data_IF_246024972559
#
_entry.id   IF_246024972559
#
_cell.length_a   1.000
_cell.length_b   1.000
_cell.length_c   1.000
_cell.angle_alpha   90.00
_cell.angle_beta   90.00
_cell.angle_gamma   90.00
#
_symmetry.space_group_name_H-M   'P 1'
#
loop_
_entity.id
_entity.type
_entity.pdbx_description
1 polymer ?
#
# COMPACT_ATOMS: atom_id res chain seq x y z
N UNK A 1 -49.65 -45.10 -54.31
CA UNK A 1 -50.44 -44.91 -53.23
C UNK A 1 -49.69 -44.05 -52.04
N UNK A 2 -50.09 -42.74 -51.96
CA UNK A 2 -49.32 -41.95 -51.25
C UNK A 2 -49.49 -42.26 -49.88
N UNK A 3 -48.35 -41.63 -48.54
CA UNK A 3 -48.96 -41.49 -47.05
C UNK A 3 -47.76 -40.07 -46.22
N UNK A 4 -48.44 -39.42 -46.73
CA UNK A 4 -48.29 -37.99 -45.86
C UNK A 4 -47.70 -38.39 -44.55
N UNK A 5 -46.52 -37.94 -44.43
CA UNK A 5 -46.78 -38.28 -42.95
C UNK A 5 -45.55 -36.39 -41.88
N UNK A 6 -46.59 -35.76 -41.62
CA UNK A 6 -46.15 -34.24 -41.33
C UNK A 6 -45.40 -34.64 -40.08
N UNK A 7 -44.00 -34.26 -40.02
CA UNK A 7 -44.17 -34.16 -38.13
C UNK A 7 -44.10 -32.59 -37.75
N UNK A 8 -44.95 -32.26 -36.86
CA UNK A 8 -45.28 -31.23 -35.98
C UNK A 8 -43.82 -30.58 -35.41
N UNK A 9 -42.83 -29.79 -35.80
CA UNK A 9 -42.11 -29.55 -34.22
C UNK A 9 -42.44 -28.34 -33.17
N UNK A 10 -42.78 -28.87 -32.38
CA UNK A 10 -43.03 -27.81 -30.92
C UNK A 10 -41.58 -27.25 -30.49
N UNK A 11 -42.09 -25.84 -30.85
CA UNK A 11 -41.22 -24.95 -30.53
C UNK A 11 -41.16 -24.91 -29.03
N UNK A 12 -40.07 -25.44 -28.15
CA UNK A 12 -40.21 -25.29 -27.01
C UNK A 12 -39.80 -23.12 -26.23
N UNK A 13 -40.26 -22.70 -26.39
CA UNK A 13 -39.61 -21.50 -25.65
C UNK A 13 -38.88 -21.50 -24.48
N UNK A 14 -37.84 -20.92 -23.88
CA UNK A 14 -36.83 -20.90 -23.00
C UNK A 14 -37.44 -19.39 -22.77
N UNK A 15 -37.73 -18.83 -21.72
CA UNK A 15 -38.00 -18.02 -21.14
C UNK A 15 -37.05 -17.65 -20.03
N UNK A 16 -36.00 -16.80 -20.99
CA UNK A 16 -34.64 -16.39 -19.92
C UNK A 16 -34.95 -15.28 -19.09
N UNK A 17 -35.40 -15.92 -17.27
CA UNK A 17 -35.77 -14.68 -16.77
C UNK A 17 -34.61 -13.78 -16.36
N UNK A 18 -34.24 -12.96 -16.75
CA UNK A 18 -33.07 -11.88 -16.49
C UNK A 18 -33.18 -11.48 -15.03
N UNK A 19 -33.25 -11.93 -14.03
CA UNK A 19 -33.01 -11.34 -12.52
C UNK A 19 -31.99 -10.19 -12.43
N UNK A 20 -32.35 -9.31 -12.97
CA UNK A 20 -31.85 -7.75 -12.40
C UNK A 20 -31.87 -7.76 -10.99
N UNK A 21 -30.66 -7.86 -10.02
CA UNK A 21 -30.04 -7.60 -9.11
C UNK A 21 -30.11 -6.50 -8.57
N UNK A 22 -31.00 -5.78 -8.38
CA UNK A 22 -30.79 -4.52 -8.27
C UNK A 22 -30.30 -4.36 -6.90
N UNK A 23 -28.38 -4.10 -6.98
CA UNK A 23 -27.88 -4.08 -5.36
C UNK A 23 -28.02 -2.61 -4.47
N UNK A 24 -29.41 -2.73 -4.05
CA UNK A 24 -29.86 -1.95 -2.94
C UNK A 24 -28.25 -1.63 -2.51
N UNK A 25 -28.08 -0.28 -2.65
CA UNK A 25 -26.74 0.15 -1.85
C UNK A 25 -27.64 0.63 -0.93
N UNK A 26 -27.32 -0.01 0.40
CA UNK A 26 -27.62 0.61 1.79
C UNK A 26 -26.96 1.77 2.27
N UNK A 27 -27.43 3.07 2.37
CA UNK A 27 -26.70 4.28 2.83
C UNK A 27 -26.15 3.89 3.85
N UNK A 28 -24.84 5.11 3.88
CA UNK A 28 -23.42 5.27 4.63
C UNK A 28 -24.18 5.41 6.02
N UNK A 29 -24.52 5.38 7.02
CA UNK A 29 -24.44 6.30 8.28
C UNK A 29 -23.65 6.93 8.49
N UNK A 30 -24.55 7.58 8.85
CA UNK A 30 -23.64 9.55 9.09
C UNK A 30 -22.31 9.73 9.96
N UNK A 31 -21.97 8.91 11.09
CA UNK A 31 -21.22 8.20 11.34
C UNK A 31 -20.02 7.81 10.38
N UNK A 32 -20.50 6.60 9.95
CA UNK A 32 -19.19 6.13 8.65
C UNK A 32 -18.76 6.96 7.95
N UNK A 33 -19.81 8.11 7.39
CA UNK A 33 -19.57 9.01 6.02
C UNK A 33 -18.53 10.11 6.66
N UNK A 34 -18.44 10.45 8.12
CA UNK A 34 -17.52 11.17 8.60
C UNK A 34 -16.18 10.38 8.87
N UNK A 35 -16.04 9.27 9.65
CA UNK A 35 -14.85 8.26 9.36
C UNK A 35 -13.97 8.22 7.90
N UNK A 36 -14.46 7.96 7.14
CA UNK A 36 -14.31 7.73 5.63
C UNK A 36 -13.80 9.22 5.40
N UNK A 37 -14.45 10.34 5.75
CA UNK A 37 -13.52 12.43 5.09
C UNK A 37 -12.73 11.84 5.89
N UNK A 38 -12.62 11.64 7.03
CA UNK A 38 -11.38 11.80 7.95
C UNK A 38 -10.24 11.01 7.07
N UNK A 39 -10.24 9.72 6.95
CA UNK A 39 -9.40 8.90 6.58
C UNK A 39 -9.46 9.42 5.41
N UNK A 40 -9.85 9.98 4.44
CA UNK A 40 -9.82 10.57 3.35
C UNK A 40 -8.64 11.83 3.41
N UNK A 41 -9.62 12.53 4.25
CA UNK A 41 -8.40 14.10 4.23
C UNK A 41 -7.06 13.58 4.81
N UNK A 42 -6.73 12.70 5.51
CA UNK A 42 -5.28 12.72 5.91
C UNK A 42 -4.50 11.20 4.72
N UNK A 43 -5.24 10.25 3.85
CA UNK A 43 -4.48 9.86 2.93
C UNK A 43 -4.28 10.37 1.56
N UNK A 44 -4.96 11.13 1.32
CA UNK A 44 -5.03 12.20 -0.01
C UNK A 44 -3.61 12.43 -0.34
N UNK A 45 -3.23 13.90 1.33
CA UNK A 45 -2.10 14.55 0.88
C UNK A 45 -0.98 13.65 1.19
N UNK A 46 -1.05 12.12 1.84
CA UNK A 46 0.07 11.28 2.02
C UNK A 46 0.46 10.54 0.71
N UNK A 47 -0.64 10.07 -0.26
CA UNK A 47 -0.74 9.78 -1.61
C UNK A 47 -0.04 10.52 -2.75
N UNK A 48 -0.63 12.10 -2.60
CA UNK A 48 0.45 12.92 -3.03
C UNK A 48 1.54 13.52 -3.18
N UNK A 49 2.40 13.18 -2.02
CA UNK A 49 3.55 13.33 -1.51
C UNK A 49 4.66 12.07 -1.92
N UNK A 50 5.31 12.61 -2.90
CA UNK A 50 6.27 11.56 -3.45
C UNK A 50 7.38 11.41 -2.15
N UNK A 51 7.78 9.76 -2.25
CA UNK A 51 8.90 9.26 -1.26
C UNK A 51 9.53 7.84 -2.03
N UNK A 52 10.11 8.26 -3.54
CA UNK A 52 10.62 6.69 -3.99
C UNK A 52 11.41 6.49 -2.96
N UNK A 53 11.74 4.90 -2.52
CA UNK A 53 12.78 3.94 -1.49
C UNK A 53 13.87 4.83 -1.87
N UNK A 54 14.82 5.18 -0.67
CA UNK A 54 15.71 6.24 -0.47
C UNK A 54 15.53 7.34 -0.41
N UNK A 55 14.45 8.00 -0.95
CA UNK A 55 14.00 9.50 -0.86
C UNK A 55 12.61 10.13 -0.16
N UNK A 56 12.12 9.52 1.09
CA UNK A 56 11.28 9.24 2.06
C UNK A 56 11.19 10.76 2.99
N UNK A 57 12.08 11.57 2.41
CA UNK A 57 11.88 12.99 3.19
C UNK A 57 11.14 13.54 3.14
N UNK A 58 10.38 14.22 1.78
CA UNK A 58 9.15 14.51 1.56
C UNK A 58 7.50 13.85 2.52
N UNK A 59 7.57 12.92 2.39
CA UNK A 59 6.27 11.93 3.20
C UNK A 59 6.43 12.19 4.40
N UNK A 60 7.29 11.54 4.97
CA UNK A 60 8.03 12.07 6.11
C UNK A 60 7.61 12.96 7.04
N UNK A 61 7.73 14.13 6.62
CA UNK A 61 7.60 15.33 6.72
C UNK A 61 6.16 15.29 7.10
N UNK A 62 5.43 15.02 5.25
CA UNK A 62 3.65 15.59 5.77
C UNK A 62 3.20 14.38 6.99
N UNK A 63 3.62 13.41 7.11
CA UNK A 63 3.46 12.42 8.18
C UNK A 63 3.77 13.61 9.75
N UNK A 64 4.84 13.72 9.80
CA UNK A 64 4.84 14.46 10.94
C UNK A 64 4.05 15.68 11.27
N UNK A 65 3.33 16.68 10.20
CA UNK A 65 2.43 17.30 10.27
C UNK A 65 1.39 17.12 10.64
N UNK A 66 0.83 15.94 10.50
CA UNK A 66 -0.45 15.20 10.64
C UNK A 66 -0.31 14.23 12.09
N UNK A 67 0.64 14.45 12.75
CA UNK A 67 0.59 13.51 13.69
C UNK A 67 0.14 14.66 15.00
N UNK A 68 -0.60 13.97 16.10
CA UNK A 68 -1.24 14.94 17.10
C UNK A 68 -0.06 15.41 17.88
N UNK A 69 -0.94 16.44 18.60
CA UNK A 69 0.15 17.46 18.99
C UNK A 69 0.92 16.70 20.28
N UNK A 70 0.65 16.17 20.85
CA UNK A 70 0.88 15.54 21.75
C UNK A 70 1.80 14.23 21.59
N UNK A 71 2.10 13.96 20.50
CA UNK A 71 2.64 13.14 20.30
C UNK A 71 4.11 13.62 20.04
N UNK A 72 5.19 13.00 20.57
CA UNK A 72 6.64 13.10 20.64
C UNK A 72 7.08 12.26 19.26
N UNK A 73 7.87 12.57 18.16
CA UNK A 73 8.38 11.72 17.56
C UNK A 73 9.97 12.21 17.30
N UNK A 74 10.44 11.08 16.81
CA UNK A 74 12.03 11.11 16.67
C UNK A 74 12.43 9.98 15.03
N UNK A 75 13.20 10.64 14.62
CA UNK A 75 13.97 10.12 13.10
C UNK A 75 15.13 9.34 13.70
N UNK A 76 15.28 8.46 13.29
CA UNK A 76 16.21 7.59 13.15
C UNK A 76 17.60 7.98 12.39
N UNK A 77 18.82 7.13 12.70
CA UNK A 77 19.84 7.26 11.59
C UNK A 77 19.88 6.65 10.14
N UNK A 78 18.67 5.60 9.94
CA UNK A 78 18.47 4.86 8.75
C UNK A 78 17.38 5.77 8.36
N UNK A 79 16.43 6.66 9.02
CA UNK A 79 15.03 7.91 8.42
C UNK A 79 13.90 7.29 9.20
N UNK A 80 13.76 6.12 9.44
CA UNK A 80 12.24 5.71 10.49
C UNK A 80 11.87 6.86 11.22
N UNK A 81 10.53 6.82 11.04
CA UNK A 81 9.72 7.99 11.96
C UNK A 81 9.16 7.02 13.45
N UNK A 82 9.63 7.26 14.76
CA UNK A 82 8.66 6.58 15.65
C UNK A 82 7.96 7.40 16.30
N UNK A 83 6.97 6.77 16.59
CA UNK A 83 6.80 7.68 17.98
C UNK A 83 5.74 6.52 19.43
N UNK A 84 6.63 6.67 20.25
CA UNK A 84 6.37 5.93 21.43
C UNK A 84 5.03 6.62 22.62
N UNK A 85 4.66 5.51 22.44
CA UNK A 85 3.24 5.81 23.76
C UNK A 85 3.25 4.67 24.95
N UNK A 86 2.88 5.16 26.12
CA UNK A 86 2.45 4.13 27.02
C UNK A 86 4.23 4.32 27.51
N UNK A 87 3.59 3.12 28.72
CA UNK A 87 5.28 2.45 29.46
C UNK A 87 4.72 0.85 29.86
N UNK A 88 6.18 0.52 30.20
CA UNK A 88 5.89 -0.89 30.59
C UNK A 88 5.85 -2.06 30.03
N UNK A 89 5.76 -3.09 30.28
CA UNK A 89 5.53 -4.26 29.52
C UNK A 89 4.34 -5.17 29.17
N UNK A 90 3.91 -6.11 28.14
CA UNK A 90 4.88 -6.10 27.13
C UNK A 90 5.19 -4.51 26.32
N UNK A 91 6.11 -4.97 25.58
CA UNK A 91 6.18 -3.70 24.34
C UNK A 91 5.51 -4.34 22.94
N UNK A 92 4.58 -3.47 22.22
CA UNK A 92 4.30 -3.53 20.75
C UNK A 92 4.71 -2.65 19.80
N UNK A 93 5.18 -3.56 18.97
CA UNK A 93 5.52 -2.23 17.51
C UNK A 93 4.18 -2.39 16.65
N UNK A 94 3.83 -1.42 15.97
CA UNK A 94 3.09 -1.36 14.50
C UNK A 94 4.20 -0.59 13.83
N UNK A 95 4.17 -0.96 12.83
CA UNK A 95 5.38 -0.64 11.70
C UNK A 95 4.45 -0.91 10.74
N UNK A 96 4.77 0.48 9.56
CA UNK A 96 4.35 0.77 8.26
C UNK A 96 5.16 1.56 7.22
N UNK A 97 5.09 1.48 5.99
CA UNK A 97 6.70 1.74 5.50
C UNK A 97 5.83 2.98 4.78
N UNK A 98 6.69 4.26 4.92
CA UNK A 98 6.91 5.74 3.70
C UNK A 98 7.07 5.45 2.44
N UNK A 99 7.91 4.15 2.20
CA UNK A 99 8.45 4.41 0.49
C UNK A 99 7.57 4.10 -0.40
N UNK A 100 7.39 4.23 -1.73
CA UNK A 100 6.52 3.84 -2.57
C UNK A 100 7.95 3.21 -3.83
N UNK A 101 7.31 2.32 -4.45
CA UNK A 101 7.97 2.11 -5.71
C UNK A 101 8.36 2.79 -6.83
N UNK A 102 8.90 2.96 -7.56
CA UNK A 102 9.35 4.20 -8.58
C UNK A 102 11.00 3.91 -9.28
N UNK A 103 11.46 5.18 -10.06
CA UNK A 103 12.93 5.02 -10.22
C UNK A 103 13.87 6.11 -10.09
N UNK A 104 14.85 5.45 -10.38
CA UNK A 104 16.47 6.49 -10.29
C UNK A 104 16.95 6.82 -11.36
N UNK A 105 17.62 7.74 -11.40
CA UNK A 105 18.54 8.13 -12.90
C UNK A 105 19.85 7.27 -12.47
N UNK A 106 19.94 6.64 -13.37
CA UNK A 106 21.23 5.53 -13.33
C UNK A 106 21.92 6.23 -14.80
N UNK A 107 21.67 6.98 -15.67
CA UNK A 107 22.33 7.45 -16.54
C UNK A 107 21.81 8.73 -17.48
N UNK A 108 22.65 9.37 -17.88
CA UNK A 108 22.27 10.84 -18.83
C UNK A 108 23.29 10.53 -20.23
N UNK A 109 22.07 10.18 -21.36
CA UNK A 109 22.50 9.65 -22.89
C UNK A 109 23.24 10.93 -23.18
N UNK A 110 23.56 10.69 -24.41
CA UNK A 110 24.04 12.51 -24.97
C UNK A 110 23.41 12.58 -26.14
N UNK A 111 21.83 12.30 -26.15
CA UNK A 111 20.69 12.31 -26.93
C UNK A 111 20.17 13.41 -25.69
N UNK A 112 20.18 13.31 -24.24
CA UNK A 112 19.64 13.98 -23.55
C UNK A 112 18.45 13.19 -22.87
N UNK A 113 18.53 11.73 -23.05
CA UNK A 113 17.65 11.08 -22.61
C UNK A 113 17.74 10.26 -21.36
N UNK A 114 16.59 10.00 -20.16
CA UNK A 114 17.54 9.57 -18.88
C UNK A 114 17.61 8.17 -19.03
N UNK A 115 18.83 7.30 -18.66
CA UNK A 115 18.42 5.77 -18.05
C UNK A 115 17.74 5.64 -16.55
N UNK A 116 16.79 4.41 -16.78
CA UNK A 116 16.34 4.55 -15.05
C UNK A 116 16.94 3.09 -15.00
N UNK A 117 17.16 2.76 -13.34
CA UNK A 117 16.79 1.86 -12.50
C UNK A 117 15.76 1.66 -11.62
N UNK A 118 14.99 0.78 -11.45
CA UNK A 118 13.81 0.52 -10.56
C UNK A 118 14.30 0.40 -9.20
N UNK A 119 13.16 0.79 -8.22
CA UNK A 119 13.24 1.04 -6.88
C UNK A 119 12.16 0.40 -6.55
N UNK A 120 12.27 -0.61 -6.18
CA UNK A 120 11.25 -1.58 -5.94
C UNK A 120 10.66 -3.05 -6.84
N UNK A 121 9.68 -3.75 -6.48
CA UNK A 121 9.46 -4.89 -7.52
C UNK A 121 8.23 -4.41 -8.19
N UNK A 122 8.05 -4.40 -9.89
CA UNK A 122 6.72 -3.78 -10.19
C UNK A 122 7.51 -4.08 -11.81
N UNK A 123 5.99 -4.47 -12.66
CA UNK A 123 6.17 -3.91 -13.99
C UNK A 123 6.17 -2.61 -14.54
N UNK A 124 7.64 -2.58 -15.10
CA UNK A 124 8.04 -1.39 -15.85
C UNK A 124 7.28 -0.97 -17.04
N UNK A 125 6.98 -2.03 -17.92
CA UNK A 125 5.81 -1.54 -19.67
C UNK A 125 4.87 -1.12 -18.92
N UNK A 126 4.25 -1.02 -17.37
CA UNK A 126 3.15 -0.09 -17.26
C UNK A 126 3.22 0.93 -17.04
N UNK A 127 4.34 1.49 -17.00
CA UNK A 127 4.63 3.30 -17.24
C UNK A 127 5.49 3.71 -18.68
N UNK A 128 5.58 2.85 -19.34
CA UNK A 128 5.59 3.22 -20.81
C UNK A 128 4.74 4.17 -21.74
N UNK A 129 5.17 5.15 -21.93
CA UNK A 129 3.94 6.36 -22.86
C UNK A 129 3.26 6.81 -21.88
N UNK A 130 3.74 7.34 -20.36
CA UNK A 130 3.32 7.96 -19.25
C UNK A 130 3.69 9.16 -19.37
N UNK A 131 3.34 10.18 -18.05
CA UNK A 131 4.10 11.18 -17.77
C UNK A 131 4.83 11.11 -17.04
N UNK A 132 6.23 11.68 -16.82
CA UNK A 132 7.45 11.23 -15.80
C UNK A 132 7.56 12.39 -14.76
N UNK A 133 8.09 12.58 -13.49
CA UNK A 133 8.30 13.89 -13.28
C UNK A 133 9.98 13.33 -12.66
N UNK A 134 10.44 14.08 -12.81
CA UNK A 134 12.31 13.97 -12.43
C UNK A 134 12.12 14.87 -11.07
N UNK A 135 12.63 14.36 -9.73
CA UNK A 135 12.71 15.05 -8.61
C UNK A 135 13.98 15.71 -8.78
N UNK A 136 14.17 17.00 -8.58
CA UNK A 136 15.42 17.30 -8.48
C UNK A 136 15.46 18.41 -7.23
N UNK A 137 16.61 18.99 -7.15
CA UNK A 137 16.94 19.33 -5.96
C UNK A 137 15.99 21.14 -6.16
N UNK A 138 16.30 22.07 -7.59
CA UNK A 138 15.60 22.99 -7.82
C UNK A 138 13.45 22.67 -8.16
N UNK A 139 13.06 21.41 -8.13
CA UNK A 139 12.23 21.45 -7.93
C UNK A 139 11.30 20.27 -8.86
N UNK A 140 10.84 19.60 -9.44
CA UNK A 140 10.52 18.76 -10.41
C UNK A 140 10.68 18.97 -12.18
N UNK A 141 11.09 18.41 -12.93
CA UNK A 141 11.32 18.34 -14.19
C UNK A 141 10.24 17.13 -14.21
N UNK A 142 9.20 17.76 -15.93
CA UNK A 142 8.08 17.02 -16.33
C UNK A 142 9.17 16.62 -17.46
N UNK A 143 8.30 14.93 -17.65
CA UNK A 143 9.31 14.42 -18.62
C UNK A 143 8.31 12.94 -19.13
N UNK A 144 8.16 12.16 -20.48
CA UNK A 144 7.82 11.06 -20.57
C UNK A 144 8.70 9.98 -21.01
N UNK A 145 7.89 8.87 -19.66
CA UNK A 145 8.28 7.71 -20.10
C UNK A 145 8.33 7.29 -21.58
N UNK A 146 9.24 6.95 -21.96
CA UNK A 146 9.88 6.31 -23.23
C UNK A 146 9.03 4.77 -23.98
N UNK A 147 8.23 4.70 -24.96
CA UNK A 147 8.11 3.01 -25.31
C UNK A 147 9.52 3.01 -25.91
N UNK A 148 9.67 1.19 -24.87
CA UNK A 148 10.54 0.62 -25.43
C UNK A 148 9.97 0.18 -26.90
N UNK A 149 11.32 -0.65 -27.66
CA UNK A 149 10.78 -1.32 -28.92
C UNK A 149 10.12 -2.57 -28.68
N UNK A 150 8.85 -2.74 -29.29
CA UNK A 150 8.20 -3.90 -29.47
C UNK A 150 8.85 -4.85 -29.90
N UNK A 151 9.84 -4.78 -30.49
CA UNK A 151 11.05 -5.38 -31.51
C UNK A 151 11.96 -6.34 -30.39
N UNK A 152 11.86 -6.52 -28.83
CA UNK A 152 12.73 -6.72 -28.25
C UNK A 152 12.27 -8.18 -27.50
N UNK A 153 13.11 -9.24 -27.93
CA UNK A 153 12.97 -10.75 -27.72
C UNK A 153 13.61 -11.45 -27.04
N UNK A 154 14.29 -10.26 -26.18
CA UNK A 154 15.22 -10.79 -24.92
C UNK A 154 14.54 -11.21 -23.71
N UNK A 155 15.20 -11.82 -22.18
CA UNK A 155 14.30 -12.29 -21.52
C UNK A 155 14.20 -10.82 -20.48
N UNK A 156 15.15 -9.61 -20.37
CA UNK A 156 15.64 -8.65 -19.82
C UNK A 156 15.29 -7.57 -20.43
N UNK A 157 13.97 -6.72 -20.45
CA UNK A 157 13.79 -5.40 -20.76
C UNK A 157 14.68 -4.97 -21.05
N UNK A 158 15.06 -3.48 -22.04
CA UNK A 158 16.41 -2.72 -21.48
C UNK A 158 15.77 -1.58 -20.66
N UNK A 159 17.04 -0.98 -19.99
CA UNK A 159 16.25 -0.05 -19.12
C UNK A 159 14.96 0.96 -19.77
N UNK A 160 14.01 1.22 -18.91
CA UNK A 160 12.68 2.49 -19.24
C UNK A 160 13.74 3.66 -19.20
N UNK A 161 13.28 4.36 -19.86
CA UNK A 161 14.49 6.03 -20.33
C UNK A 161 13.22 6.65 -20.07
N UNK A 162 13.47 8.20 -19.43
CA UNK A 162 12.89 9.53 -19.26
C UNK A 162 13.11 10.05 -20.97
N UNK A 163 12.32 11.18 -21.19
CA UNK A 163 12.49 11.73 -22.33
C UNK A 163 11.91 13.45 -21.41
N UNK A 164 12.81 14.39 -21.39
CA UNK A 164 12.87 15.76 -20.56
C UNK A 164 12.97 16.76 -21.38
N UNK A 165 12.86 16.55 -22.78
CA UNK A 165 13.05 17.56 -23.67
C UNK A 165 14.21 18.28 -23.81
N UNK A 166 15.63 17.71 -23.06
CA UNK A 166 16.60 18.32 -23.28
C UNK A 166 17.72 18.70 -24.57
N UNK A 167 17.68 17.21 -25.47
CA UNK A 167 17.76 17.19 -26.84
C UNK A 167 19.30 17.16 -26.65
N UNK A 168 20.07 17.10 -25.45
CA UNK A 168 21.57 16.90 -25.43
C UNK A 168 21.83 16.66 -23.92
N UNK A 169 22.86 15.38 -23.65
CA UNK A 169 23.45 15.56 -22.15
C UNK A 169 23.30 17.16 -21.08
N UNK A 170 24.52 17.74 -21.91
CA UNK A 170 24.84 18.84 -21.08
C UNK A 170 23.30 19.94 -21.05
N UNK A 171 22.45 19.66 -22.03
CA UNK A 171 20.82 20.36 -21.32
C UNK A 171 20.36 19.73 -20.77
N UNK A 172 20.08 18.44 -20.30
CA UNK A 172 19.35 17.89 -19.15
C UNK A 172 20.46 18.58 -17.77
N UNK A 173 21.53 18.17 -17.99
CA UNK A 173 22.70 18.46 -16.56
C UNK A 173 22.12 20.13 -16.39
N UNK A 174 22.36 21.04 -17.46
CA UNK A 174 21.74 22.61 -17.00
C UNK A 174 20.07 22.73 -16.79
N UNK A 175 19.26 21.67 -17.06
CA UNK A 175 17.83 21.50 -16.36
C UNK A 175 18.35 20.95 -14.99
N UNK A 176 18.83 20.49 -14.20
CA UNK A 176 19.43 20.13 -13.08
C UNK A 176 19.36 18.82 -12.73
N UNK A 177 19.18 17.61 -13.82
CA UNK A 177 19.38 16.47 -13.96
C UNK A 177 20.40 15.79 -13.58
N UNK A 178 20.77 15.04 -12.41
CA UNK A 178 21.53 14.28 -12.29
C UNK A 178 21.26 12.98 -11.92
N UNK A 179 22.56 11.94 -11.42
CA UNK A 179 22.50 10.81 -11.39
C UNK A 179 22.14 11.03 -9.93
N UNK A 180 21.45 9.57 -9.65
CA UNK A 180 20.48 9.20 -8.19
C UNK A 180 19.48 9.70 -8.01
N UNK A 181 19.32 10.99 -9.21
CA UNK A 181 17.82 11.66 -8.56
C UNK A 181 16.49 10.67 -9.13
N UNK A 182 15.57 10.76 -8.12
CA UNK A 182 14.43 9.87 -8.24
C UNK A 182 13.37 10.54 -9.27
N UNK A 183 12.82 9.33 -10.17
CA UNK A 183 12.05 9.30 -10.90
C UNK A 183 10.30 8.72 -10.67
N UNK A 184 9.26 9.12 -10.72
CA UNK A 184 8.10 8.84 -10.73
C UNK A 184 7.02 9.18 -11.37
N UNK A 185 5.92 8.40 -11.81
CA UNK A 185 4.47 9.23 -12.49
C UNK A 185 4.05 10.24 -11.66
N UNK A 186 3.27 12.01 -12.40
CA UNK A 186 2.29 12.92 -11.40
C UNK A 186 1.40 11.35 -10.61
N UNK A 187 1.49 12.19 -9.25
CA UNK A 187 0.28 11.69 -8.88
C UNK A 187 -0.91 12.52 -8.15
N UNK A 188 -1.95 11.68 -8.43
CA UNK A 188 -3.24 12.58 -8.27
C UNK A 188 -4.18 11.33 -7.26
N UNK A 189 -4.54 11.74 -6.25
CA UNK A 189 -5.51 11.01 -5.52
C UNK A 189 -6.89 11.24 -6.38
N UNK A 190 -7.88 10.06 -6.49
CA UNK A 190 -9.26 10.55 -6.84
C UNK A 190 -10.11 9.02 -6.48
N UNK A 191 -11.58 10.03 -5.96
CA UNK A 191 -12.48 9.39 -5.90
C UNK A 191 -13.39 8.39 -6.43
N UNK A 192 -13.42 7.31 -6.56
CA UNK A 192 -14.29 6.55 -7.51
C UNK A 192 -15.53 6.55 -7.09
N UNK A 193 -16.74 5.35 -7.47
CA UNK A 193 -17.94 5.48 -6.70
C UNK A 193 -18.22 4.74 -5.67
N UNK A 194 -19.16 5.07 -5.09
CA UNK A 194 -19.02 4.81 -3.45
C UNK A 194 -17.92 5.41 -2.71
N UNK A 195 -17.63 4.61 -1.88
CA UNK A 195 -16.14 4.64 -1.46
C UNK A 195 -14.94 4.38 -1.19
N UNK A 196 -14.88 3.97 -2.85
CA UNK A 196 -13.63 3.71 -3.42
C UNK A 196 -12.86 4.80 -3.90
N UNK A 197 -11.16 4.94 -4.01
CA UNK A 197 -10.65 5.72 -4.47
C UNK A 197 -9.33 4.98 -5.10
N UNK A 198 -8.68 5.91 -6.44
CA UNK A 198 -7.67 5.25 -7.12
C UNK A 198 -6.89 6.55 -7.08
N UNK A 199 -5.53 5.59 -7.09
CA UNK A 199 -4.24 6.90 -6.98
C UNK A 199 -3.20 5.58 -7.12
N UNK A 200 -1.83 6.22 -7.00
CA UNK A 200 -0.47 5.53 -7.19
C UNK A 200 -0.11 5.72 -5.58
N UNK A 201 0.86 4.62 -5.15
CA UNK A 201 1.52 4.54 -3.96
C UNK A 201 0.07 4.36 -2.78
N UNK A 202 -0.91 3.65 -2.59
CA UNK A 202 -1.43 3.47 -1.14
C UNK A 202 -0.52 2.44 -0.63
N UNK A 203 0.23 1.82 -1.49
CA UNK A 203 0.93 1.12 -0.82
C UNK A 203 2.29 1.73 -0.24
N UNK A 204 2.33 2.12 0.98
CA UNK A 204 1.55 1.75 2.12
C UNK A 204 1.12 3.49 2.66
N UNK A 205 0.43 3.84 1.84
CA UNK A 205 0.60 5.42 2.54
C UNK A 205 -1.01 4.82 3.38
N UNK A 206 -1.82 3.80 2.88
CA UNK A 206 -3.03 3.75 3.57
C UNK A 206 -2.54 3.23 5.29
N UNK A 207 -1.35 2.11 5.22
CA UNK A 207 -1.03 1.92 6.79
C UNK A 207 -0.38 3.03 7.46
N UNK A 208 0.12 4.37 6.62
CA UNK A 208 1.06 4.99 7.35
C UNK A 208 -0.36 5.96 7.95
N UNK A 209 -1.42 5.98 6.86
CA UNK A 209 -2.67 6.78 7.10
C UNK A 209 -3.06 6.44 8.22
N UNK A 210 -3.72 4.90 8.32
CA UNK A 210 -4.05 4.20 9.32
C UNK A 210 -3.65 4.00 11.09
N UNK A 211 -2.06 4.36 11.22
CA UNK A 211 -1.83 4.31 12.53
C UNK A 211 -2.04 5.93 12.57
N UNK A 212 -1.49 6.90 11.83
CA UNK A 212 -1.83 8.03 12.15
C UNK A 212 -3.67 8.39 12.82
N UNK A 213 -4.69 7.89 12.73
CA UNK A 213 -5.68 7.71 12.94
C UNK A 213 -5.97 7.18 13.64
N UNK A 214 -5.56 5.94 14.03
CA UNK A 214 -5.56 5.18 15.18
C UNK A 214 -4.72 5.86 16.34
N UNK A 215 -3.16 6.16 16.69
CA UNK A 215 -2.59 6.95 16.98
C UNK A 215 -4.00 8.53 17.42
N UNK A 216 -4.49 9.16 17.10
CA UNK A 216 -5.61 10.26 17.14
C UNK A 216 -6.43 9.84 18.19
N UNK A 217 -6.88 8.32 18.01
CA UNK A 217 -7.86 8.23 18.77
C UNK A 217 -7.81 7.20 20.01
N UNK A 218 -5.98 6.84 19.83
CA UNK A 218 -5.80 6.06 21.09
C UNK A 218 -6.26 6.49 22.84
N UNK A 219 -6.57 5.45 23.35
CA UNK A 219 -7.07 5.98 24.90
C UNK A 219 -5.64 6.08 25.63
N UNK A 220 -4.87 6.63 25.73
CA UNK A 220 -3.46 6.89 26.05
C UNK A 220 -3.80 6.25 27.85
N UNK A 221 -4.50 7.11 28.59
CA UNK A 221 -4.88 6.71 29.76
C UNK A 221 -5.07 5.65 30.06
N UNK A 222 -5.78 4.43 29.72
CA UNK A 222 -5.84 2.70 29.51
C UNK A 222 -4.88 2.07 29.27
N UNK A 223 -3.65 2.82 28.53
CA UNK A 223 -2.51 1.64 28.09
C UNK A 223 -1.90 1.33 29.58
N UNK A 224 -1.66 -0.19 29.59
CA UNK A 224 -0.75 -0.71 30.34
C UNK A 224 0.45 -1.19 30.03
N UNK A 225 0.75 -0.81 29.16
CA UNK A 225 1.73 -1.42 28.25
C UNK A 225 2.68 -0.06 27.30
N UNK A 226 3.51 -0.46 27.01
CA UNK A 226 4.49 0.69 25.63
C UNK A 226 3.93 -0.11 24.25
N UNK A 227 3.54 1.07 23.14
CA UNK A 227 3.47 0.84 21.88
C UNK A 227 4.22 1.59 21.22
N UNK A 228 4.92 1.35 20.28
CA UNK A 228 6.01 2.08 19.34
C UNK A 228 5.38 2.37 18.12
N UNK A 229 5.08 2.96 17.57
CA UNK A 229 4.61 3.23 16.25
C UNK A 229 5.52 3.38 15.33
N UNK A 230 5.77 3.14 14.17
CA UNK A 230 7.25 3.19 13.59
C UNK A 230 6.44 3.46 11.87
N UNK A 231 6.86 4.41 11.11
CA UNK A 231 6.88 4.63 9.77
C UNK A 231 8.09 4.21 9.52
N UNK A 232 8.49 3.35 8.45
CA UNK A 232 10.01 3.00 8.36
C UNK A 232 10.08 3.36 6.66
N UNK A 233 11.31 2.82 6.51
CA UNK A 233 11.49 3.20 5.03
C UNK A 233 12.51 2.09 4.63
N UNK A 234 12.54 2.29 3.01
CA UNK A 234 13.23 1.60 1.91
C UNK A 234 12.48 0.49 2.45
N UNK A 235 11.27 -0.23 2.15
CA UNK A 235 10.66 -1.47 2.47
C UNK A 235 10.65 -2.38 1.06
N UNK A 236 10.28 -1.46 0.05
CA UNK A 236 10.25 -2.05 -1.45
C UNK A 236 11.58 -2.23 -2.12
N UNK A 237 13.04 -1.99 -1.36
CA UNK A 237 14.01 -2.31 -1.61
C UNK A 237 14.63 -3.36 -0.77
N UNK A 238 13.98 -3.84 -0.17
CA UNK A 238 14.72 -5.40 1.13
C UNK A 238 14.57 -4.82 2.40
N UNK A 239 13.47 -4.07 3.11
CA UNK A 239 12.63 -4.05 4.26
C UNK A 239 14.09 -3.19 5.70
N UNK A 240 14.69 -2.48 4.92
CA UNK A 240 15.93 -1.80 5.63
C UNK A 240 15.81 -1.41 6.68
N UNK A 241 14.70 -0.28 6.88
CA UNK A 241 14.25 0.25 7.81
C UNK A 241 13.86 -0.45 8.63
N UNK A 242 13.11 -1.47 8.46
CA UNK A 242 12.66 -2.43 9.08
C UNK A 242 14.03 -2.86 10.29
N UNK A 243 14.73 -3.54 9.61
CA UNK A 243 16.00 -4.03 9.59
C UNK A 243 16.81 -3.52 10.78
N UNK A 244 16.61 -2.12 10.46
CA UNK A 244 17.46 -1.36 11.24
C UNK A 244 16.81 -1.18 12.68
N UNK A 245 15.57 -1.29 12.76
CA UNK A 245 14.52 -0.85 13.78
C UNK A 245 14.48 -2.15 14.47
N UNK A 246 14.35 -3.03 14.20
CA UNK A 246 14.45 -4.46 14.42
C UNK A 246 16.13 -4.65 15.42
N UNK A 247 16.99 -4.17 14.80
CA UNK A 247 18.33 -4.34 15.78
C UNK A 247 18.12 -3.31 16.36
N UNK A 248 17.71 -2.35 16.36
CA UNK A 248 17.73 -1.21 17.43
C UNK A 248 16.66 -1.68 19.12
N UNK A 249 15.38 -2.51 18.74
CA UNK A 249 14.82 -3.06 19.75
C UNK A 249 15.23 -4.26 20.09
N UNK A 250 15.83 -5.19 19.34
CA UNK A 250 16.60 -6.67 19.68
C UNK A 250 15.02 -7.24 20.30
N UNK A 251 15.15 -7.95 21.28
CA UNK A 251 14.61 -8.90 22.31
C UNK A 251 13.62 -8.51 22.71
N UNK A 252 13.36 -6.71 22.70
CA UNK A 252 12.34 -5.93 23.53
C UNK A 252 10.85 -6.11 23.21
N UNK A 253 10.63 -5.85 22.30
CA UNK A 253 9.37 -5.85 21.83
C UNK A 253 8.75 -7.97 21.92
N UNK A 254 7.49 -7.89 22.56
CA UNK A 254 6.65 -9.26 22.30
C UNK A 254 5.94 -10.01 20.94
N UNK A 255 5.71 -8.83 20.34
CA UNK A 255 5.13 -8.81 18.99
C UNK A 255 5.26 -7.47 17.79
N UNK A 256 5.56 -7.70 16.86
CA UNK A 256 5.38 -6.29 15.75
C UNK A 256 4.14 -7.02 15.01
N UNK A 257 3.43 -5.81 14.64
CA UNK A 257 2.07 -5.60 13.52
C UNK A 257 2.58 -4.97 12.13
N UNK A 258 3.26 -5.93 11.68
CA UNK A 258 3.04 -4.96 10.35
C UNK A 258 2.18 -4.22 9.82
N UNK A 259 2.09 -3.35 9.01
CA UNK A 259 0.83 -3.46 8.20
C UNK A 259 1.44 -2.66 7.26
N UNK A 260 0.47 -3.48 6.34
CA UNK A 260 1.08 -3.98 4.64
C UNK A 260 -0.23 -3.75 3.57
N UNK A 261 0.06 -4.06 2.83
CA UNK A 261 -1.06 -4.37 1.36
C UNK A 261 -1.57 -6.11 1.68
N UNK A 262 -2.47 -5.77 1.62
CA UNK A 262 -3.02 -6.86 0.93
C UNK A 262 -3.42 -7.20 -0.45
N UNK A 263 -2.36 -7.81 -0.94
CA UNK A 263 -2.85 -8.14 -2.59
C UNK A 263 -4.34 -8.80 -3.37
N UNK A 264 -5.57 -8.00 -3.01
CA UNK A 264 -6.88 -8.71 -3.25
C UNK A 264 -7.15 -9.49 -4.72
N UNK A 265 -7.71 -10.41 -4.78
CA UNK A 265 -8.30 -11.52 -5.84
C UNK A 265 -9.33 -11.42 -5.90
N UNK A 266 -10.00 -10.14 -5.71
CA UNK A 266 -11.67 -9.68 -5.68
C UNK A 266 -11.31 -8.52 -7.57
N UNK A 267 -10.08 -8.77 -8.01
CA UNK A 267 -10.33 -7.67 -9.21
C UNK A 267 -10.52 -8.69 -10.15
N UNK A 268 -11.18 -8.32 -11.29
CA UNK A 268 -11.45 -9.03 -12.25
C UNK A 268 -10.99 -9.07 -13.55
N UNK A 269 -9.08 -9.29 -13.29
CA UNK A 269 -8.19 -9.15 -13.68
C UNK A 269 -7.35 -10.83 -13.23
N UNK A 270 -7.89 -10.24 -11.81
CA UNK A 270 -6.72 -11.46 -10.92
C UNK A 270 -7.18 -13.17 -11.05
N UNK A 271 -6.27 -13.63 -10.69
CA UNK A 271 -6.75 -15.65 -10.81
C UNK A 271 -7.15 -15.61 -9.69
N UNK A 272 -8.20 -16.66 -9.36
CA UNK A 272 -8.97 -16.56 -7.92
C UNK A 272 -8.21 -17.67 -7.17
N UNK A 273 -7.01 -18.24 -7.82
CA UNK A 273 -6.12 -19.20 -6.75
C UNK A 273 -4.79 -18.21 -5.66
N UNK A 274 -4.71 -16.84 -5.78
CA UNK A 274 -5.05 -15.86 -4.72
C UNK A 274 -5.62 -15.81 -4.17
N UNK A 275 -5.52 -15.22 -2.30
CA UNK A 275 -5.92 -15.07 -1.28
C UNK A 275 -7.35 -14.39 -2.13
N UNK A 276 -8.32 -14.70 -1.36
CA UNK A 276 -9.36 -13.56 -1.24
C UNK A 276 -9.99 -12.51 -0.16
N UNK A 277 -9.74 -11.46 -0.54
CA UNK A 277 -9.70 -10.81 0.51
C UNK A 277 -10.80 -9.48 -0.22
N UNK A 278 -12.09 -9.51 -0.62
CA UNK A 278 -12.63 -8.25 -1.15
C UNK A 278 -12.05 -7.11 -0.58
N UNK A 279 -12.16 -5.47 -1.49
CA UNK A 279 -12.50 -4.47 -1.31
C UNK A 279 -13.59 -4.34 -0.51
N UNK A 280 -13.52 -3.01 0.70
CA UNK A 280 -14.54 -3.03 0.97
C UNK A 280 -15.12 -3.70 2.09
N UNK A 281 -14.74 -4.51 2.67
CA UNK A 281 -14.91 -5.90 3.30
C UNK A 281 -14.17 -5.92 4.89
N UNK A 282 -13.46 -4.98 4.90
CA UNK A 282 -12.23 -4.60 6.39
C UNK A 282 -11.16 -5.09 6.16
N UNK A 283 -10.59 -4.60 7.31
CA UNK A 283 -9.07 -5.25 7.55
C UNK A 283 -8.44 -6.48 7.34
N UNK A 284 -7.23 -7.15 6.98
CA UNK A 284 -6.79 -8.16 6.95
C UNK A 284 -6.16 -8.97 7.89
N UNK A 285 -6.49 -9.92 8.22
CA UNK A 285 -5.44 -10.25 9.52
C UNK A 285 -4.38 -11.47 8.29
N UNK A 286 -3.24 -11.27 8.27
CA UNK A 286 -2.23 -11.74 6.91
C UNK A 286 -1.83 -13.40 7.97
N UNK A 287 -2.47 -14.51 7.48
CA UNK A 287 -2.11 -15.61 8.09
C UNK A 287 -0.47 -16.29 7.38
N UNK A 288 -0.32 -15.39 6.19
CA UNK A 288 0.70 -16.51 5.32
C UNK A 288 1.03 -15.39 4.67
N UNK A 289 2.25 -15.26 4.23
CA UNK A 289 2.57 -14.39 3.14
C UNK A 289 3.91 -15.01 2.59
N UNK A 290 5.20 -14.50 1.72
CA UNK A 290 6.47 -14.86 1.17
C UNK A 290 7.44 -14.67 2.05
N UNK A 291 7.27 -13.91 3.54
CA UNK A 291 8.06 -13.68 4.22
C UNK A 291 7.97 -14.04 5.65
N UNK A 292 6.31 -14.22 5.92
CA UNK A 292 6.30 -14.84 7.55
C UNK A 292 5.30 -15.65 7.36
N UNK A 293 5.03 -16.73 8.49
CA UNK A 293 4.14 -17.87 8.78
C UNK A 293 3.12 -17.10 10.06
N UNK A 294 1.76 -16.29 10.41
CA UNK A 294 1.66 -15.89 11.88
C UNK A 294 1.01 -17.08 12.37
N UNK A 295 1.62 -17.54 13.49
CA UNK A 295 1.09 -18.83 14.19
C UNK A 295 -0.50 -18.92 14.49
N UNK A 296 -1.14 -19.87 14.28
CA UNK A 296 -2.50 -19.64 14.38
C UNK A 296 -3.38 -18.90 15.44
N UNK A 297 -2.67 -19.33 16.66
CA UNK A 297 -3.24 -18.89 18.01
C UNK A 297 -3.14 -17.06 17.89
N UNK A 298 -2.40 -16.00 17.15
CA UNK A 298 -2.64 -15.10 17.48
C UNK A 298 -3.36 -14.81 16.13
N UNK A 299 -3.72 -15.46 15.16
CA UNK A 299 -4.90 -15.13 14.04
C UNK A 299 -5.93 -15.22 14.70
N UNK A 300 -6.36 -16.18 15.38
CA UNK A 300 -7.24 -16.46 16.61
C UNK A 300 -7.45 -15.23 17.19
N UNK A 301 -6.58 -14.86 18.07
CA UNK A 301 -6.12 -13.56 18.53
C UNK A 301 -6.67 -12.71 18.14
N UNK A 302 -6.42 -11.77 17.11
CA UNK A 302 -6.84 -10.65 16.03
C UNK A 302 -8.24 -10.95 15.51
N UNK A 303 -9.01 -12.34 15.19
CA UNK A 303 -10.26 -12.11 15.25
C UNK A 303 -11.31 -11.97 16.05
N UNK A 304 -10.28 -12.24 17.68
CA UNK A 304 -10.89 -12.16 18.58
C UNK A 304 -11.33 -10.71 19.14
N UNK A 305 -10.04 -10.23 19.03
CA UNK A 305 -10.14 -8.44 19.50
C UNK A 305 -11.16 -7.96 18.57
N UNK A 306 -11.28 -8.54 17.38
CA UNK A 306 -11.79 -7.34 16.37
C UNK A 306 -13.33 -7.61 16.36
N UNK A 307 -13.75 -8.81 16.74
CA UNK A 307 -15.39 -9.45 17.33
C UNK A 307 -15.38 -8.46 18.35
N UNK A 308 -14.75 -8.58 19.65
CA UNK A 308 -14.77 -7.56 21.06
C UNK A 308 -14.88 -6.20 20.74
N UNK A 309 -14.23 -5.73 19.37
CA UNK A 309 -14.35 -4.09 19.31
C UNK A 309 -15.05 -4.41 18.12
N UNK A 310 -16.12 -5.19 17.41
CA UNK A 310 -17.01 -4.56 16.44
C UNK A 310 -15.89 -4.12 15.07
N UNK A 311 -15.04 -4.64 14.86
CA UNK A 311 -14.38 -4.24 13.91
C UNK A 311 -14.32 -5.16 12.86
N UNK A 312 -14.78 -5.06 11.56
CA UNK A 312 -14.60 -5.74 10.71
C UNK A 312 -13.10 -6.16 9.74
N UNK A 313 -13.30 -7.54 10.17
CA UNK A 313 -12.06 -8.36 10.02
C UNK A 313 -11.90 -9.23 8.90
N UNK A 314 -10.96 -9.69 8.17
CA UNK A 314 -10.85 -10.39 7.00
C UNK A 314 -9.86 -11.65 7.64
N UNK A 315 -9.72 -12.86 7.11
CA UNK A 315 -8.85 -13.78 7.32
C UNK A 315 -7.67 -14.19 5.97
N UNK A 316 -6.51 -14.14 5.82
CA UNK A 316 -6.13 -14.41 4.21
C UNK A 316 -4.61 -15.02 4.00
N UNK A 317 -4.28 -15.06 3.05
CA UNK A 317 -3.05 -15.88 2.34
C UNK A 317 -3.00 -14.49 1.45
N UNK A 318 -1.07 -13.83 1.26
CA UNK A 318 -1.17 -12.99 0.09
C UNK A 318 0.10 -13.72 -0.19
N UNK A 319 0.56 -12.89 -1.35
CA UNK A 319 2.19 -12.78 -1.72
C UNK A 319 2.79 -11.61 -1.24
N UNK A 320 4.05 -11.16 -1.39
CA UNK A 320 4.73 -9.76 -1.05
C UNK A 320 5.25 -10.28 0.59
N UNK A 321 6.29 -9.63 1.11
CA UNK A 321 6.82 -9.73 2.30
C UNK A 321 5.96 -8.55 3.29
N UNK A 322 7.03 -8.06 4.61
CA UNK A 322 6.06 -7.15 5.30
C UNK A 322 7.60 -6.89 5.88
N UNK A 323 7.46 -6.07 6.98
CA UNK A 323 8.36 -5.44 7.29
C UNK A 323 8.54 -6.21 9.10
N UNK A 324 7.97 -6.61 9.38
CA UNK A 324 7.49 -7.67 10.89
C UNK A 324 8.69 -8.76 10.36
N UNK A 325 8.60 -9.22 9.25
CA UNK A 325 9.71 -10.41 8.74
C UNK A 325 11.04 -10.16 9.32
N UNK A 326 11.72 -8.60 9.68
CA UNK A 326 12.68 -8.46 9.97
C UNK A 326 12.92 -8.48 11.79
N UNK A 327 11.40 -8.23 12.16
CA UNK A 327 11.90 -9.09 13.67
C UNK A 327 12.28 -10.02 14.34
N UNK A 328 11.61 -11.30 13.29
CA UNK A 328 11.82 -12.90 13.70
C UNK A 328 13.04 -13.54 14.38
N UNK A 329 14.19 -12.82 13.85
CA UNK A 329 15.48 -13.19 14.05
C UNK A 329 15.75 -12.83 15.89
N UNK A 330 14.68 -11.67 16.26
CA UNK A 330 14.76 -11.42 17.73
C UNK A 330 14.07 -11.88 18.89
N UNK A 331 13.60 -13.22 17.84
CA UNK A 331 12.48 -13.96 18.80
C UNK A 331 10.86 -13.37 18.62
N UNK A 332 10.67 -12.48 18.44
CA UNK A 332 9.66 -11.16 17.91
C UNK A 332 8.79 -11.86 17.21
N UNK A 333 7.43 -11.91 17.41
CA UNK A 333 5.83 -12.78 16.90
C UNK A 333 5.90 -11.62 15.90
N UNK A 334 5.52 -12.23 14.55
CA UNK A 334 5.15 -11.57 13.65
C UNK A 334 3.73 -11.42 13.25
N UNK A 335 2.69 -10.41 13.42
CA UNK A 335 1.15 -10.87 13.01
C UNK A 335 0.34 -9.42 12.45
N UNK A 336 1.43 -9.81 11.00
CA UNK A 336 0.68 -8.27 10.28
C UNK A 336 -0.70 -8.55 10.13
N UNK A 337 -0.79 -7.22 9.93
CA UNK A 337 -2.65 -6.43 9.52
C UNK A 337 -2.20 -5.74 8.16
N UNK A 338 -3.24 -6.64 7.66
CA UNK A 338 -3.08 -5.76 6.15
C UNK A 338 -4.83 -5.26 5.53
N UNK A 339 -4.31 -4.65 4.70
CA UNK A 339 -5.95 -4.24 4.08
C UNK A 339 -5.69 -4.62 2.21
N UNK A 340 -6.93 -4.72 1.66
CA UNK A 340 -7.07 -5.22 0.29
C UNK A 340 -6.93 -3.91 -0.23
N UNK A 341 -5.78 -5.00 -1.43
CA UNK A 341 -5.45 -3.38 -2.41
C UNK A 341 -5.53 -4.63 -4.28
N UNK A 342 -6.39 -3.86 -4.93
CA UNK A 342 -6.17 -4.23 -6.52
C UNK A 342 -5.21 -3.39 -7.31
N UNK A 343 -4.44 -3.80 -8.07
CA UNK A 343 -3.52 -3.62 -8.84
C UNK A 343 -2.42 -2.76 -8.02
N UNK A 344 -1.85 -3.55 -7.14
CA UNK A 344 -0.73 -3.23 -6.37
C UNK A 344 0.48 -3.00 -7.08
N UNK A 345 1.59 -2.10 -6.74
CA UNK A 345 2.81 -1.77 -7.94
C UNK A 345 1.93 -1.26 -9.40
N UNK A 346 1.35 -0.70 -9.52
CA UNK A 346 0.99 -0.34 -10.66
C UNK A 346 0.78 1.30 -10.62
N UNK A 347 0.23 1.96 -12.04
CA UNK A 347 0.37 3.10 -11.96
C UNK A 347 -0.89 3.54 -11.37
N UNK A 348 -2.27 3.02 -11.53
CA UNK A 348 -3.76 3.01 -10.56
C UNK A 348 -3.84 1.92 -9.74
N UNK A 349 -3.67 2.34 -8.87
CA UNK A 349 -4.19 1.12 -7.31
C UNK A 349 -5.20 1.59 -7.49
N UNK A 350 -6.80 0.89 -6.92
CA UNK A 350 -8.27 1.03 -6.22
C UNK A 350 -8.14 0.46 -4.69
N UNK A 351 -8.42 1.16 -3.91
CA UNK A 351 -9.02 0.55 -2.51
C UNK A 351 -10.00 1.01 -2.24
N UNK A 352 -11.00 0.81 -0.81
CA UNK A 352 -12.35 1.16 -0.67
C UNK A 352 -11.71 1.70 0.97
N UNK A 353 -12.22 2.68 1.10
CA UNK A 353 -12.24 3.76 2.36
C UNK A 353 -12.42 3.03 3.61
N UNK A 354 -13.77 2.11 3.46
CA UNK A 354 -14.09 1.21 4.73
C UNK A 354 -12.92 0.58 5.32
N UNK A 355 -11.90 -0.03 4.08
CA UNK A 355 -10.71 -0.53 4.58
C UNK A 355 -9.75 0.16 5.49
N UNK A 356 -10.02 1.36 4.70
CA UNK A 356 -8.98 2.33 5.76
C UNK A 356 -9.11 2.10 7.47
N UNK A 357 -10.36 2.64 7.68
CA UNK A 357 -11.44 2.66 8.48
C UNK A 357 -11.25 1.62 9.23
N UNK A 358 -11.39 0.50 9.10
CA UNK A 358 -11.36 -0.56 9.69
C UNK A 358 -9.76 -1.29 10.10
N UNK A 359 -8.82 -0.85 8.74
CA UNK A 359 -7.38 -0.95 9.62
C UNK A 359 -6.99 0.07 10.87
N UNK A 360 -7.70 1.07 10.80
CA UNK A 360 -7.20 2.14 12.42
C UNK A 360 -8.34 2.09 12.89
N UNK A 361 -8.95 1.00 12.98
CA UNK A 361 -9.55 0.49 14.30
C UNK A 361 -8.89 -1.01 14.86
N UNK A 362 -8.46 -1.63 14.00
CA UNK A 362 -7.79 -3.11 14.01
C UNK A 362 -6.45 -2.27 14.99
N UNK A 363 -5.72 -1.59 14.24
CA UNK A 363 -4.21 -0.79 14.85
C UNK A 363 -5.18 -0.42 16.38
N UNK A 364 -5.47 0.53 16.14
CA UNK A 364 -5.85 1.35 17.75
C UNK A 364 -6.26 -0.04 18.91
N UNK A 365 -7.68 -1.15 18.47
CA UNK A 365 -7.37 -2.22 19.11
C UNK A 365 -6.59 -3.18 19.44
N UNK A 366 -5.42 -3.17 18.68
CA UNK A 366 -4.52 -4.25 19.33
C UNK A 366 -3.24 -3.36 20.09
N UNK A 367 -3.29 -2.34 19.57
CA UNK A 367 -2.77 -1.04 20.46
C UNK A 367 -3.16 -1.25 21.88
N UNK A 368 -4.50 -0.75 22.05
CA UNK A 368 -5.26 -0.79 23.28
C UNK A 368 -5.27 -2.21 24.25
N UNK A 369 -5.37 -3.10 23.21
CA UNK A 369 -5.62 -4.80 24.74
C UNK A 369 -5.08 -6.06 24.44
N UNK A 370 -4.14 -5.55 23.71
CA UNK A 370 -3.52 -6.61 23.11
C UNK A 370 -1.81 -7.26 23.47
#
# INVERSE_FOLDING_TARGET
MMADGGTGGRAVGIAVMVFLSASLSVPLSAQDSTRIVEAQSILAPLVESYGVSGAEGPVREAVKRLLPTWAKSETDTAGNLWVRVGQGSPVVVVIAHLDEIGFRVSGIRDDGTLELETRGGFISSLFEAKPALVHTDQGDIAGVFLPRDSGFTGHTPPPLRVDVGAGSRAKAMTLGVSLGQTVTMPKQYVRLSGTRATGRSFDDRVGATAQLIALRRLDRAALKHQVIFIWSVREEIGLEGAAAAAAALGTTPRRVHAIDTFVSADSPIELPNFAVAPIGRGAVARALDNSSITPPAYVDSLVQVARARGVALQVGTTNGGNDGSEFTPYGVVDVPIGWPLRYSHSPAEVIDLKDVVSLADMIRAVAETW
#
